data_IF_127153113384
#
_entry.id   IF_127153113384
#
_cell.length_a   1.000
_cell.length_b   1.000
_cell.length_c   1.000
_cell.angle_alpha   90.00
_cell.angle_beta   90.00
_cell.angle_gamma   90.00
#
_symmetry.space_group_name_H-M   'P 1'
#
loop_
_entity.id
_entity.type
_entity.pdbx_description
1 polymer ?
#
# COMPACT_ATOMS: atom_id res chain seq x y z
N UNK A 1 9.76 19.62 46.59
CA UNK A 1 9.14 19.87 45.03
C UNK A 1 8.23 18.92 45.09
N UNK A 2 6.81 19.49 44.95
CA UNK A 2 5.98 18.03 44.28
C UNK A 2 6.29 17.70 43.26
N UNK A 3 5.95 16.47 42.87
CA UNK A 3 6.48 15.38 41.44
C UNK A 3 5.05 15.34 41.15
N UNK A 4 4.62 16.27 39.85
CA UNK A 4 3.91 16.15 39.31
C UNK A 4 3.36 14.80 38.40
N UNK A 5 2.71 13.91 38.12
CA UNK A 5 2.32 12.57 37.32
C UNK A 5 1.83 13.48 35.50
N UNK A 6 2.67 12.92 34.59
CA UNK A 6 2.22 13.66 33.57
C UNK A 6 1.28 12.11 32.76
N UNK A 7 0.26 12.17 32.47
CA UNK A 7 -0.20 10.70 31.44
C UNK A 7 -0.54 10.92 30.23
N UNK A 8 0.20 9.70 29.41
CA UNK A 8 0.39 9.85 28.28
C UNK A 8 -0.81 8.57 27.96
N UNK A 9 -1.30 8.89 26.63
CA UNK A 9 -2.68 8.24 26.02
C UNK A 9 -2.00 7.37 25.12
N UNK A 10 -0.58 8.05 24.13
CA UNK A 10 0.07 6.75 22.69
C UNK A 10 0.06 4.98 23.50
N UNK A 11 -0.09 4.94 22.27
CA UNK A 11 -0.62 3.18 22.64
C UNK A 11 -2.03 2.28 22.56
N UNK A 12 -2.45 3.29 22.30
CA UNK A 12 -3.98 2.66 22.57
C UNK A 12 -4.56 2.47 21.38
N UNK A 13 -4.22 2.81 20.36
CA UNK A 13 -4.30 1.85 18.80
C UNK A 13 -3.10 1.98 18.07
N UNK A 14 -2.28 0.69 18.35
CA UNK A 14 -0.70 0.76 17.61
C UNK A 14 -0.85 0.93 16.03
N UNK A 15 -1.96 1.23 15.79
CA UNK A 15 -1.85 2.04 13.97
C UNK A 15 -1.46 3.45 14.26
N UNK A 16 -2.56 4.08 15.21
CA UNK A 16 -2.80 5.74 15.28
C UNK A 16 -1.50 6.15 15.85
N UNK A 17 -0.01 5.92 16.24
CA UNK A 17 0.99 6.02 17.11
C UNK A 17 1.63 7.90 17.41
N UNK A 18 1.81 8.17 15.75
CA UNK A 18 1.93 9.56 15.65
C UNK A 18 1.38 10.57 15.89
N UNK A 19 0.12 10.31 16.11
CA UNK A 19 -0.83 11.02 16.45
C UNK A 19 -1.13 11.26 17.88
N UNK A 20 -1.14 9.84 18.24
CA UNK A 20 -0.94 10.14 20.15
C UNK A 20 0.29 10.70 20.55
N UNK A 21 1.82 10.07 20.07
CA UNK A 21 2.66 11.21 20.00
C UNK A 21 2.88 12.74 20.14
N UNK A 22 2.44 13.44 19.33
CA UNK A 22 2.66 14.55 18.62
C UNK A 22 0.94 15.15 19.81
N UNK A 23 0.25 14.57 20.14
CA UNK A 23 -0.70 15.02 21.01
C UNK A 23 -0.24 14.84 22.71
N UNK A 24 0.67 13.77 22.52
CA UNK A 24 1.22 13.74 24.30
C UNK A 24 2.40 14.64 24.53
N UNK A 25 2.98 14.98 23.25
CA UNK A 25 4.18 16.53 23.30
C UNK A 25 3.22 17.44 23.18
N UNK A 26 2.44 18.05 22.75
CA UNK A 26 1.34 19.15 22.56
C UNK A 26 0.73 19.51 24.51
N UNK A 27 0.50 18.34 24.98
CA UNK A 27 -0.20 18.61 26.12
C UNK A 27 0.93 18.62 27.11
N UNK A 28 2.03 17.64 26.95
CA UNK A 28 3.05 17.92 27.80
C UNK A 28 3.67 19.87 27.66
N UNK A 29 3.98 19.62 26.31
CA UNK A 29 4.45 21.55 26.43
C UNK A 29 3.50 22.72 27.30
N UNK A 30 2.30 22.28 26.94
CA UNK A 30 1.28 23.26 27.56
C UNK A 30 1.25 23.54 28.81
N UNK A 31 1.67 22.02 29.80
CA UNK A 31 1.35 22.03 31.50
C UNK A 31 3.30 22.31 31.50
N UNK A 32 4.10 22.28 30.53
CA UNK A 32 5.24 22.42 31.47
C UNK A 32 5.79 23.66 32.25
N UNK A 33 6.79 23.42 33.44
CA UNK A 33 7.26 24.18 33.94
C UNK A 33 8.40 24.01 34.74
N UNK A 34 9.71 24.56 34.22
CA UNK A 34 10.56 24.42 34.61
C UNK A 34 11.05 24.25 35.90
N UNK A 35 10.09 24.69 36.87
CA UNK A 35 10.01 24.36 38.20
C UNK A 35 9.74 23.23 38.95
N UNK A 36 8.72 22.49 37.64
CA UNK A 36 8.62 21.27 38.55
C UNK A 36 9.22 20.01 38.04
N UNK A 37 9.15 19.00 38.77
CA UNK A 37 9.46 17.75 38.05
C UNK A 37 8.40 16.98 37.65
N UNK A 38 8.69 16.19 37.07
CA UNK A 38 7.47 15.21 35.95
C UNK A 38 8.00 13.80 36.22
N UNK A 39 7.02 13.17 36.20
CA UNK A 39 6.50 11.66 35.97
C UNK A 39 5.99 11.23 35.09
N UNK A 40 6.88 10.41 33.77
CA UNK A 40 6.07 10.46 32.58
C UNK A 40 5.29 8.70 32.87
N UNK A 41 4.19 8.95 32.41
CA UNK A 41 3.57 7.52 32.33
C UNK A 41 2.31 7.03 31.38
N UNK A 42 2.99 5.94 30.23
CA UNK A 42 2.71 5.68 28.99
C UNK A 42 1.30 4.49 29.78
N UNK A 43 -0.21 5.09 29.90
CA UNK A 43 -0.56 3.91 30.27
C UNK A 43 -1.24 2.76 29.86
N UNK A 44 -0.27 2.51 28.44
CA UNK A 44 -0.71 1.27 27.82
C UNK A 44 0.43 0.53 27.37
N UNK A 45 1.83 1.14 28.36
CA UNK A 45 2.70 0.29 28.03
C UNK A 45 3.20 0.11 29.30
N UNK A 46 4.06 -1.17 29.83
CA UNK A 46 4.61 -1.26 30.75
C UNK A 46 6.39 -0.37 30.96
N UNK A 47 6.41 0.90 31.19
CA UNK A 47 7.16 1.89 30.51
C UNK A 47 7.68 1.79 32.44
N UNK A 48 9.06 1.33 32.83
CA UNK A 48 9.79 1.77 34.32
C UNK A 48 9.40 3.87 34.44
N UNK A 49 9.00 4.01 35.66
CA UNK A 49 8.10 5.08 35.69
C UNK A 49 9.40 6.46 35.74
N UNK A 50 9.81 7.11 34.43
CA UNK A 50 11.23 8.39 34.22
C UNK A 50 10.47 9.49 34.81
N UNK A 51 11.11 9.31 35.67
CA UNK A 51 11.53 11.40 36.51
C UNK A 51 11.81 11.51 35.67
N UNK A 52 11.81 13.10 35.04
CA UNK A 52 12.27 13.86 34.01
C UNK A 52 12.83 15.25 35.00
N UNK A 53 14.31 15.63 34.60
CA UNK A 53 14.98 16.33 35.44
C UNK A 53 14.72 17.96 35.00
N UNK A 54 14.75 18.86 35.49
CA UNK A 54 14.14 20.09 35.21
C UNK A 54 15.22 21.03 34.58
N UNK A 55 16.32 20.40 34.13
CA UNK A 55 17.36 21.13 32.90
C UNK A 55 16.65 20.96 31.70
N UNK A 56 16.52 19.83 31.40
CA UNK A 56 16.31 18.95 29.80
C UNK A 56 14.92 18.55 29.65
N UNK A 57 13.95 18.87 30.92
CA UNK A 57 12.54 17.60 30.73
C UNK A 57 12.13 17.78 29.38
N UNK A 58 12.00 18.57 28.28
CA UNK A 58 11.34 18.36 27.06
C UNK A 58 12.32 17.21 26.13
N UNK A 59 13.57 17.47 26.17
CA UNK A 59 14.16 16.32 25.80
C UNK A 59 14.03 15.02 26.06
N UNK A 60 14.22 14.96 27.49
CA UNK A 60 14.15 13.87 28.30
C UNK A 60 12.98 13.24 27.81
N UNK A 61 11.79 13.81 27.57
CA UNK A 61 10.38 13.62 27.05
C UNK A 61 10.25 13.05 25.58
N UNK A 62 11.04 13.56 24.90
CA UNK A 62 11.19 13.07 23.47
C UNK A 62 12.27 11.52 23.44
N UNK A 63 13.08 11.30 24.40
CA UNK A 63 13.67 10.17 24.88
C UNK A 63 12.96 9.27 25.19
N UNK A 64 12.16 9.65 26.30
CA UNK A 64 10.99 8.41 26.43
C UNK A 64 10.04 8.13 25.34
N UNK A 65 9.79 9.62 24.01
CA UNK A 65 8.79 8.91 23.32
C UNK A 65 9.36 7.82 22.22
N UNK A 66 10.89 7.96 22.05
CA UNK A 66 11.59 6.87 21.68
C UNK A 66 11.66 5.32 22.02
N UNK A 67 12.25 5.30 23.28
CA UNK A 67 11.75 3.97 23.95
C UNK A 67 10.44 3.71 23.74
N UNK A 68 9.45 4.50 24.01
CA UNK A 68 7.75 3.87 23.80
C UNK A 68 7.70 3.50 22.45
N UNK A 69 8.56 4.28 21.38
CA UNK A 69 8.18 3.49 19.83
C UNK A 69 9.13 2.50 19.62
N UNK A 70 10.14 2.10 20.71
CA UNK A 70 11.24 0.92 20.52
C UNK A 70 10.52 -0.25 20.87
N UNK A 71 9.74 -0.32 22.23
CA UNK A 71 8.76 -1.26 22.66
C UNK A 71 7.60 -1.65 21.74
N UNK A 72 7.04 -0.57 21.24
CA UNK A 72 6.41 -0.59 20.11
C UNK A 72 6.25 -1.56 18.81
N UNK A 73 7.41 -1.30 18.36
CA UNK A 73 8.07 -1.53 17.38
C UNK A 73 8.33 -3.27 17.61
N UNK A 74 8.93 -3.91 19.04
CA UNK A 74 9.58 -5.10 19.11
C UNK A 74 7.91 -5.60 19.64
N UNK A 75 7.03 -5.11 20.41
CA UNK A 75 5.60 -5.90 20.37
C UNK A 75 5.16 -6.41 18.85
N UNK A 76 4.97 -5.55 17.89
CA UNK A 76 4.67 -5.49 16.62
C UNK A 76 5.75 -6.83 16.22
N UNK A 77 6.67 -6.88 16.19
CA UNK A 77 7.48 -7.99 15.36
C UNK A 77 7.65 -9.54 16.49
N UNK A 78 6.99 -9.30 17.68
CA UNK A 78 6.58 -10.62 18.07
C UNK A 78 5.08 -11.06 17.94
N UNK A 79 4.21 -10.16 18.32
CA UNK A 79 2.76 -10.48 17.51
C UNK A 79 2.62 -10.55 16.60
N UNK A 80 2.92 -10.49 15.50
CA UNK A 80 2.94 -10.44 13.83
C UNK A 80 4.07 -11.20 12.93
N UNK A 81 3.18 -11.89 12.21
CA UNK A 81 4.75 -12.36 10.95
C UNK A 81 5.25 -11.75 10.17
N UNK A 82 6.23 -11.89 9.56
CA UNK A 82 6.72 -10.46 8.80
C UNK A 82 6.14 -9.69 7.86
N UNK A 83 5.55 -10.36 7.34
CA UNK A 83 4.65 -9.51 6.24
C UNK A 83 3.77 -8.66 7.27
N UNK A 84 2.83 -8.61 7.65
CA UNK A 84 2.41 -7.78 8.48
C UNK A 84 2.81 -6.76 9.34
N UNK A 85 4.24 -7.39 9.73
CA UNK A 85 4.82 -6.28 10.99
C UNK A 85 5.49 -5.78 9.33
N UNK A 86 5.57 -5.60 8.41
CA UNK A 86 6.18 -5.05 7.02
C UNK A 86 5.30 -3.69 6.56
N UNK A 87 3.80 -3.99 7.04
CA UNK A 87 2.83 -3.45 6.47
C UNK A 87 2.22 -2.59 7.72
N UNK A 88 2.39 -2.97 9.11
CA UNK A 88 1.92 -2.41 10.10
C UNK A 88 3.24 -1.22 10.31
N UNK A 89 4.23 -1.25 9.95
CA UNK A 89 5.48 -0.16 9.95
C UNK A 89 5.65 0.95 8.65
N UNK A 90 4.98 0.69 7.95
CA UNK A 90 5.24 1.62 6.57
C UNK A 90 3.79 2.11 6.82
N UNK A 91 2.36 1.40 7.60
CA UNK A 91 1.65 2.53 7.54
C UNK A 91 1.70 3.42 8.51
N UNK A 92 2.63 2.79 9.98
CA UNK A 92 3.48 4.02 11.04
C UNK A 92 3.78 4.91 10.28
N UNK A 93 4.75 4.57 9.34
CA UNK A 93 5.83 6.24 8.62
C UNK A 93 4.85 6.67 8.14
N UNK A 94 3.48 5.87 6.89
CA UNK A 94 2.80 6.90 6.37
C UNK A 94 2.14 7.96 7.33
N UNK A 95 1.81 7.61 8.44
CA UNK A 95 1.50 8.51 9.29
C UNK A 95 2.64 9.70 10.10
N UNK A 96 3.25 9.12 10.41
CA UNK A 96 4.51 10.32 10.79
C UNK A 96 4.65 11.20 9.62
N UNK A 97 4.42 10.99 8.25
CA UNK A 97 4.22 11.67 6.89
C UNK A 97 3.45 12.58 7.23
N UNK A 98 2.29 12.20 7.69
CA UNK A 98 1.40 12.89 7.61
C UNK A 98 1.33 14.45 9.25
N UNK A 99 1.72 13.85 9.57
CA UNK A 99 2.06 15.16 10.92
C UNK A 99 3.13 15.82 10.73
N UNK A 100 4.18 14.87 9.60
CA UNK A 100 5.02 16.17 9.14
C UNK A 100 5.17 17.09 8.47
N UNK A 101 3.58 16.66 7.42
CA UNK A 101 2.89 17.88 6.69
C UNK A 101 1.89 19.09 7.18
N UNK A 102 1.41 18.59 8.10
CA UNK A 102 1.00 18.96 9.39
C UNK A 102 1.57 20.49 9.45
N UNK A 103 2.84 19.79 10.23
CA UNK A 103 3.75 20.77 11.07
C UNK A 103 4.67 21.58 9.68
N UNK A 104 4.60 21.40 8.63
CA UNK A 104 5.21 21.84 7.90
C UNK A 104 5.07 23.45 7.44
N UNK A 105 5.81 24.35 7.73
CA UNK A 105 5.37 25.78 7.42
C UNK A 105 4.92 26.36 9.03
N UNK A 106 4.42 25.32 10.18
CA UNK A 106 4.96 26.52 11.29
C UNK A 106 5.55 27.23 11.72
N UNK A 107 5.14 28.28 12.29
CA UNK A 107 6.23 29.18 12.65
C UNK A 107 6.23 29.06 14.42
N UNK A 108 6.15 28.02 15.02
CA UNK A 108 5.73 27.88 16.74
C UNK A 108 7.41 26.90 16.92
N UNK A 109 8.17 27.61 17.32
CA UNK A 109 9.41 26.98 17.51
C UNK A 109 9.38 25.74 17.98
N UNK A 110 8.27 24.85 18.56
CA UNK A 110 8.32 23.91 19.44
C UNK A 110 7.80 22.94 18.40
N UNK A 111 6.75 23.00 17.61
CA UNK A 111 6.43 22.39 16.42
C UNK A 111 7.43 22.41 15.32
N UNK A 112 8.59 23.00 15.16
CA UNK A 112 9.73 22.79 14.30
C UNK A 112 10.62 22.27 15.12
N UNK A 113 10.92 22.22 16.51
CA UNK A 113 11.76 20.91 16.80
C UNK A 113 11.17 20.09 17.18
N UNK A 114 9.96 19.86 17.05
CA UNK A 114 8.99 18.42 17.29
C UNK A 114 9.70 18.21 15.48
N UNK A 115 9.05 18.47 14.89
CA UNK A 115 8.87 18.40 13.17
C UNK A 115 10.70 17.88 12.99
N UNK A 116 11.59 18.36 13.47
CA UNK A 116 13.40 18.01 13.62
C UNK A 116 13.44 17.09 14.25
N UNK A 117 12.65 16.19 15.76
CA UNK A 117 13.14 15.53 15.94
C UNK A 117 12.50 13.83 15.58
N UNK A 118 11.00 13.97 14.57
CA UNK A 118 10.63 13.32 13.92
C UNK A 118 11.47 12.60 12.64
N UNK A 119 12.03 14.02 12.03
CA UNK A 119 13.15 13.96 10.47
C UNK A 119 14.09 12.97 11.13
N UNK A 120 14.96 13.32 11.96
CA UNK A 120 16.25 12.90 12.42
C UNK A 120 16.19 11.68 13.59
N UNK A 121 15.01 11.54 14.18
CA UNK A 121 15.32 10.33 15.04
C UNK A 121 14.19 9.46 14.88
N UNK A 122 13.05 9.70 14.73
CA UNK A 122 11.71 8.75 14.76
C UNK A 122 12.05 8.18 13.18
N UNK A 123 12.09 8.32 12.08
CA UNK A 123 11.59 8.31 10.86
C UNK A 123 13.19 7.46 10.12
N UNK A 124 14.38 7.35 10.71
CA UNK A 124 15.12 6.71 10.61
C UNK A 124 15.32 5.63 11.05
N UNK A 125 14.59 5.24 12.37
CA UNK A 125 14.15 4.11 13.09
C UNK A 125 12.96 2.67 12.46
N UNK A 126 12.54 3.43 11.84
CA UNK A 126 11.63 2.74 10.72
C UNK A 126 12.11 2.47 9.96
N UNK A 127 12.84 3.14 8.80
CA UNK A 127 14.01 2.69 7.44
C UNK A 127 14.31 1.87 7.44
N UNK A 128 15.58 1.71 8.36
CA UNK A 128 16.14 0.99 9.23
C UNK A 128 15.88 -0.37 9.00
N UNK A 129 14.42 -0.60 9.71
CA UNK A 129 13.34 -1.94 10.31
C UNK A 129 12.87 -2.17 9.22
N UNK A 130 12.76 -1.57 8.17
CA UNK A 130 11.54 -1.83 6.78
C UNK A 130 12.58 -2.15 6.20
N UNK A 131 13.52 -1.78 5.69
CA UNK A 131 15.03 -2.26 4.67
C UNK A 131 15.22 -3.86 5.32
N UNK A 132 15.65 -3.87 6.30
CA UNK A 132 15.45 -5.07 7.31
C UNK A 132 14.63 -6.23 6.75
N UNK A 133 13.56 -5.98 7.25
CA UNK A 133 12.72 -6.95 6.68
C UNK A 133 12.28 -6.97 5.08
N UNK A 134 12.22 -6.07 4.32
CA UNK A 134 12.38 -6.20 2.90
C UNK A 134 13.22 -7.22 2.40
N UNK A 135 14.20 -6.68 3.16
CA UNK A 135 15.91 -7.38 2.54
C UNK A 135 15.21 -9.38 2.91
N UNK A 136 15.32 -9.52 4.13
CA UNK A 136 14.48 -11.00 4.44
C UNK A 136 13.49 -11.38 4.11
N UNK A 137 12.53 -10.91 3.43
CA UNK A 137 11.42 -11.26 3.01
C UNK A 137 11.81 -11.30 1.21
N UNK A 138 13.43 -11.06 0.53
CA UNK A 138 13.33 -11.21 -0.15
C UNK A 138 12.58 -9.83 -1.15
N UNK A 139 12.05 -8.92 -0.75
CA UNK A 139 11.35 -7.82 -1.53
C UNK A 139 12.36 -6.84 -2.29
N UNK A 140 12.63 -7.70 -3.93
CA UNK A 140 13.48 -6.41 -4.40
C UNK A 140 12.45 -5.01 -4.51
N UNK A 141 13.59 -3.58 -4.13
CA UNK A 141 13.29 -2.15 -4.33
C UNK A 141 13.27 -2.33 -5.79
N UNK A 142 12.74 -2.82 -6.47
CA UNK A 142 12.11 -2.06 -7.93
C UNK A 142 11.26 -0.66 -7.33
N UNK A 143 12.43 0.50 -8.01
CA UNK A 143 10.72 1.83 -7.60
C UNK A 143 10.02 1.56 -8.26
N UNK A 144 9.29 0.25 -8.78
CA UNK A 144 7.92 0.06 -9.60
C UNK A 144 7.00 -0.06 -8.42
N UNK A 145 7.81 -0.68 -7.38
CA UNK A 145 6.84 -1.13 -6.34
C UNK A 145 6.23 -0.24 -5.19
N UNK A 146 5.85 0.40 -5.64
CA UNK A 146 4.70 1.47 -4.96
C UNK A 146 3.51 0.51 -5.18
N UNK A 147 2.79 -0.15 -3.92
CA UNK A 147 1.76 -0.88 -3.89
C UNK A 147 0.47 0.05 -4.89
N UNK A 148 0.43 0.77 -5.97
CA UNK A 148 -1.26 1.63 -6.08
C UNK A 148 -1.57 0.81 -5.68
N UNK A 149 -2.71 2.27 -4.87
CA UNK A 149 -3.96 1.66 -4.13
C UNK A 149 -4.87 1.42 -5.65
N UNK A 150 -6.08 0.62 -5.16
CA UNK A 150 -6.88 -0.21 -6.11
C UNK A 150 -7.73 1.03 -6.82
N UNK A 151 -7.56 2.04 -6.69
CA UNK A 151 -8.13 3.24 -7.48
C UNK A 151 -6.95 3.93 -8.30
N UNK A 152 -6.27 3.32 -8.42
CA UNK A 152 -4.93 3.84 -8.81
C UNK A 152 -4.68 3.29 -10.38
N UNK A 153 -4.91 1.92 -10.37
CA UNK A 153 -5.32 1.04 -11.66
C UNK A 153 -6.42 1.48 -12.18
N UNK A 154 -6.07 2.26 -13.65
CA UNK A 154 -6.76 2.10 -14.25
C UNK A 154 -7.65 1.22 -14.53
N UNK A 155 -9.01 1.57 -14.75
CA UNK A 155 -10.30 0.56 -15.00
C UNK A 155 -9.87 0.03 -16.62
N UNK A 156 -10.49 -1.52 -17.01
CA UNK A 156 -10.36 -1.75 -17.74
C UNK A 156 -11.46 -2.80 -17.57
N UNK A 157 -12.72 -2.40 -18.27
CA UNK A 157 -14.06 -2.66 -18.17
C UNK A 157 -14.38 -2.46 -19.80
N UNK A 158 -15.13 -4.20 -20.06
CA UNK A 158 -15.94 -4.37 -21.36
C UNK A 158 -17.22 -3.27 -20.89
N UNK A 159 -16.89 -3.03 -22.24
CA UNK A 159 -18.98 -2.02 -22.38
C UNK A 159 -19.53 -2.75 -23.08
N UNK A 160 -20.95 -3.37 -22.56
CA UNK A 160 -21.47 -3.69 -23.13
C UNK A 160 -22.77 -3.74 -23.40
N UNK A 161 -22.82 -2.32 -23.28
CA UNK A 161 -24.38 -1.23 -23.32
C UNK A 161 -24.75 -1.95 -24.84
N UNK A 162 -23.85 -1.74 -25.68
CA UNK A 162 -24.31 -2.25 -27.27
C UNK A 162 -23.57 -3.06 -27.48
N UNK A 163 -22.96 -4.07 -26.67
CA UNK A 163 -22.51 -5.64 -27.56
C UNK A 163 -23.24 -6.58 -28.06
N UNK A 164 -23.36 -7.23 -29.36
CA UNK A 164 -25.13 -8.76 -29.60
C UNK A 164 -24.20 -9.58 -28.66
N UNK A 165 -25.21 -10.31 -28.09
CA UNK A 165 -25.31 -11.20 -27.32
C UNK A 165 -24.70 -12.48 -27.69
N UNK A 166 -24.20 -12.71 -29.01
CA UNK A 166 -23.07 -14.09 -29.47
C UNK A 166 -22.31 -13.77 -28.94
N UNK A 167 -21.60 -12.17 -28.98
CA UNK A 167 -20.52 -11.71 -29.20
C UNK A 167 -20.12 -11.67 -27.44
N UNK A 168 -20.72 -11.41 -26.60
CA UNK A 168 -21.07 -11.37 -25.34
C UNK A 168 -20.73 -13.10 -24.75
N UNK A 169 -21.91 -13.97 -25.42
CA UNK A 169 -21.43 -15.03 -25.00
C UNK A 169 -20.12 -15.78 -25.69
N UNK A 170 -19.13 -15.48 -26.55
CA UNK A 170 -18.34 -15.85 -26.92
C UNK A 170 -17.14 -15.19 -26.30
N UNK A 171 -17.18 -14.08 -25.87
CA UNK A 171 -16.02 -13.46 -24.53
C UNK A 171 -16.10 -14.06 -23.41
N UNK A 172 -17.03 -14.75 -22.90
CA UNK A 172 -17.55 -14.88 -21.45
C UNK A 172 -16.25 -16.77 -21.75
N UNK A 173 -17.35 -17.37 -22.83
CA UNK A 173 -16.83 -18.43 -22.78
C UNK A 173 -15.28 -18.61 -23.45
N UNK A 174 -14.84 -17.88 -23.96
CA UNK A 174 -13.08 -17.72 -24.12
C UNK A 174 -12.91 -17.67 -22.50
N UNK A 175 -13.24 -16.30 -21.65
CA UNK A 175 -12.61 -16.44 -20.54
C UNK A 175 -12.38 -17.50 -19.31
N UNK A 176 -13.71 -18.55 -19.59
CA UNK A 176 -14.01 -19.26 -19.13
C UNK A 176 -13.09 -20.89 -19.39
N UNK A 177 -12.25 -20.55 -20.51
CA UNK A 177 -11.37 -21.55 -20.68
C UNK A 177 -10.34 -20.79 -20.64
N UNK A 178 -10.19 -19.67 -20.41
CA UNK A 178 -8.33 -18.70 -20.46
C UNK A 178 -8.43 -19.05 -19.09
N UNK A 179 -8.83 -18.55 -17.80
CA UNK A 179 -8.90 -18.38 -16.55
C UNK A 179 -9.31 -20.03 -15.47
N UNK A 180 -8.59 -21.15 -15.75
CA UNK A 180 -9.30 -22.53 -14.62
C UNK A 180 -9.91 -22.15 -13.51
N UNK A 181 -9.61 -21.70 -12.95
CA UNK A 181 -9.85 -21.33 -11.57
C UNK A 181 -11.31 -20.34 -11.52
N UNK A 182 -11.84 -20.76 -10.99
CA UNK A 182 -13.40 -20.79 -10.53
C UNK A 182 -13.50 -19.31 -9.52
N UNK A 183 -12.80 -19.14 -8.58
CA UNK A 183 -12.70 -18.11 -7.66
C UNK A 183 -11.74 -16.98 -8.25
N UNK A 184 -10.90 -17.08 -8.97
CA UNK A 184 -10.12 -16.31 -10.11
C UNK A 184 -11.21 -15.45 -11.26
N UNK A 185 -12.09 -16.28 -11.56
CA UNK A 185 -13.01 -16.38 -12.65
C UNK A 185 -14.02 -15.25 -11.89
N UNK A 186 -14.56 -15.66 -11.06
CA UNK A 186 -15.41 -15.04 -10.22
C UNK A 186 -15.31 -13.20 -10.15
N UNK A 187 -14.06 -13.10 -9.81
CA UNK A 187 -13.30 -12.01 -9.47
C UNK A 187 -13.07 -11.19 -10.35
N UNK A 188 -12.75 -12.06 -11.77
CA UNK A 188 -12.35 -11.49 -13.19
C UNK A 188 -13.56 -10.71 -13.81
N UNK A 189 -14.34 -11.72 -13.35
CA UNK A 189 -16.27 -10.90 -13.98
C UNK A 189 -16.55 -9.87 -13.31
N UNK A 190 -16.46 -9.72 -12.15
CA UNK A 190 -16.77 -9.06 -11.44
C UNK A 190 -15.92 -7.59 -11.81
N UNK A 191 -14.37 -7.52 -12.31
CA UNK A 191 -13.96 -6.53 -12.42
C UNK A 191 -14.14 -6.20 -13.81
N UNK A 192 -14.14 -7.21 -14.91
CA UNK A 192 -13.57 -6.90 -16.52
C UNK A 192 -15.24 -6.49 -17.20
N UNK A 193 -16.11 -7.08 -16.28
CA UNK A 193 -18.06 -6.64 -16.91
C UNK A 193 -18.36 -5.60 -16.68
N UNK A 194 -18.44 -5.76 -14.66
CA UNK A 194 -18.95 -5.09 -14.05
C UNK A 194 -18.25 -3.83 -13.37
N UNK A 195 -16.52 -3.31 -13.84
CA UNK A 195 -15.93 -2.43 -13.30
C UNK A 195 -15.55 -2.22 -11.93
N UNK A 196 -15.88 -3.59 -10.96
CA UNK A 196 -15.20 -3.67 -9.80
C UNK A 196 -13.60 -3.94 -9.74
N UNK A 197 -13.05 -3.30 -9.52
CA UNK A 197 -11.57 -2.96 -9.14
C UNK A 197 -11.64 -3.62 -8.35
N UNK A 198 -9.90 -4.88 -8.01
CA UNK A 198 -9.32 -5.90 -7.36
C UNK A 198 -8.32 -6.16 -6.99
N UNK A 199 -7.69 -6.79 -6.18
CA UNK A 199 -6.29 -6.92 -6.19
C UNK A 199 -5.71 -8.40 -6.91
N UNK A 200 -6.80 -9.36 -7.58
CA UNK A 200 -6.46 -10.64 -7.83
C UNK A 200 -5.77 -10.56 -9.09
N UNK A 201 -4.91 -11.66 -9.04
CA UNK A 201 -4.31 -11.57 -10.30
C UNK A 201 -4.56 -13.04 -10.92
N UNK A 202 -5.13 -13.00 -11.91
CA UNK A 202 -5.39 -14.32 -12.99
C UNK A 202 -4.63 -15.30 -13.72
N UNK A 203 -4.68 -16.12 -12.78
CA UNK A 203 -3.79 -17.77 -13.50
C UNK A 203 -4.16 -17.48 -15.19
N UNK A 204 -3.66 -17.87 -16.19
CA UNK A 204 -4.15 -17.96 -17.40
C UNK A 204 -3.81 -19.08 -18.18
N UNK A 205 -4.54 -20.11 -18.51
CA UNK A 205 -3.83 -21.23 -19.24
C UNK A 205 -4.13 -20.64 -20.66
N UNK A 206 -2.36 -20.75 -21.36
CA UNK A 206 -1.97 -20.07 -22.52
C UNK A 206 -1.17 -20.77 -23.23
N UNK A 207 -1.18 -20.72 -24.43
CA UNK A 207 -0.45 -21.75 -25.41
C UNK A 207 0.58 -20.25 -26.12
N UNK A 208 -0.12 -19.14 -26.26
CA UNK A 208 1.03 -18.02 -26.86
C UNK A 208 0.44 -16.59 -26.16
N UNK A 209 1.16 -15.84 -25.31
CA UNK A 209 0.96 -14.30 -25.13
C UNK A 209 0.08 -13.92 -26.35
N UNK A 210 0.58 -13.95 -27.62
CA UNK A 210 0.27 -12.99 -28.87
C UNK A 210 -1.51 -13.27 -29.36
N UNK A 211 -1.67 -14.80 -28.66
CA UNK A 211 -3.23 -14.96 -28.81
C UNK A 211 -4.17 -14.53 -28.24
N UNK A 212 -3.69 -14.05 -26.82
CA UNK A 212 -4.50 -13.24 -25.24
C UNK A 212 -4.33 -11.81 -26.60
N UNK A 213 -3.58 -11.22 -26.52
CA UNK A 213 -2.93 -9.50 -26.91
C UNK A 213 -3.86 -9.60 -28.48
N UNK A 214 -4.17 -10.45 -29.33
CA UNK A 214 -5.07 -10.59 -30.57
C UNK A 214 -6.68 -10.20 -29.93
N UNK A 215 -6.76 -11.19 -29.50
CA UNK A 215 -8.47 -11.08 -28.49
C UNK A 215 -8.62 -9.65 -27.88
N UNK A 216 -7.93 -9.16 -27.04
CA UNK A 216 -7.82 -7.70 -26.33
C UNK A 216 -7.82 -6.78 -27.76
N UNK A 217 -6.70 -7.13 -28.50
CA UNK A 217 -7.02 -6.13 -29.83
C UNK A 217 -7.73 -5.85 -30.32
N UNK A 218 -8.50 -6.81 -30.83
CA UNK A 218 -10.13 -7.47 -31.17
C UNK A 218 -10.68 -6.45 -30.33
N UNK A 219 -10.98 -6.67 -28.86
CA UNK A 219 -11.98 -5.70 -28.40
C UNK A 219 -12.33 -4.65 -28.56
N UNK A 220 -11.13 -3.84 -28.51
CA UNK A 220 -10.22 -2.53 -28.11
C UNK A 220 -10.18 -1.84 -29.54
N UNK A 221 -10.22 -2.86 -30.84
CA UNK A 221 -10.49 -2.20 -31.91
C UNK A 221 -12.17 -2.19 -32.84
N UNK A 222 -12.43 -2.73 -32.09
CA UNK A 222 -14.03 -3.01 -31.92
C UNK A 222 -14.71 -1.71 -31.11
N UNK A 223 -14.44 -1.18 -30.09
CA UNK A 223 -14.61 0.22 -29.42
C UNK A 223 -14.89 -0.67 -28.06
N UNK A 224 -14.74 -1.82 -27.71
CA UNK A 224 -15.41 -2.56 -26.60
C UNK A 224 -14.85 -2.15 -25.41
N UNK A 225 -13.40 -1.47 -25.77
CA UNK A 225 -12.70 -0.80 -24.08
C UNK A 225 -12.69 0.69 -24.40
N UNK A 226 -12.87 0.90 -23.59
CA UNK A 226 -12.25 2.36 -23.18
C UNK A 226 -11.42 3.14 -22.63
N UNK A 227 -10.21 2.21 -22.82
CA UNK A 227 -9.01 2.36 -22.02
C UNK A 227 -7.48 2.37 -23.48
N UNK A 228 -6.48 3.21 -22.87
CA UNK A 228 -5.86 3.27 -24.32
C UNK A 228 -5.02 2.33 -23.82
N UNK A 229 -4.22 1.67 -25.00
CA UNK A 229 -3.76 0.34 -25.96
C UNK A 229 -2.54 0.43 -24.43
N UNK A 230 -1.68 1.44 -24.45
CA UNK A 230 -0.84 1.58 -22.94
C UNK A 230 -0.72 1.27 -22.03
N UNK A 231 -1.81 1.45 -21.38
CA UNK A 231 -3.37 1.30 -19.68
C UNK A 231 -3.46 -0.08 -20.14
N UNK A 232 -4.16 -0.59 -20.93
CA UNK A 232 -4.29 -2.13 -21.27
C UNK A 232 -3.13 -3.24 -20.97
N UNK A 233 -1.68 -2.75 -21.81
CA UNK A 233 -0.42 -3.42 -21.82
C UNK A 233 0.08 -3.46 -20.41
N UNK A 234 -0.37 -2.26 -19.26
CA UNK A 234 0.13 -2.23 -17.72
C UNK A 234 -0.87 -3.36 -17.16
N UNK A 235 -2.46 -3.26 -17.53
CA UNK A 235 -3.27 -3.94 -17.05
C UNK A 235 -3.47 -5.60 -17.07
N UNK A 236 -3.01 -6.06 -18.31
CA UNK A 236 -2.79 -7.08 -18.84
C UNK A 236 -1.33 -7.84 -17.61
N UNK A 237 -0.22 -7.12 -17.91
CA UNK A 237 0.72 -7.60 -17.68
C UNK A 237 1.14 -7.85 -16.10
N UNK A 238 0.39 -6.57 -15.36
CA UNK A 238 -0.27 -6.84 -13.90
C UNK A 238 -1.02 -7.42 -13.49
N UNK A 239 -2.07 -8.76 -14.53
CA UNK A 239 -3.03 -9.22 -13.92
C UNK A 239 -3.27 -10.51 -14.45
N UNK A 240 -2.79 -11.26 -15.10
CA UNK A 240 -2.43 -12.31 -16.03
C UNK A 240 -0.92 -12.71 -15.74
N UNK A 241 -0.92 -14.16 -15.48
CA UNK A 241 0.22 -14.90 -14.73
C UNK A 241 -0.18 -15.98 -15.73
N UNK A 242 1.08 -16.79 -15.99
CA UNK A 242 1.06 -17.84 -16.63
C UNK A 242 0.84 -19.30 -16.13
N UNK A 243 -0.46 -20.24 -15.90
CA UNK A 243 -0.40 -21.73 -15.03
C UNK A 243 1.26 -22.41 -14.96
N UNK A 244 1.63 -22.43 -16.37
CA UNK A 244 2.63 -23.04 -16.77
C UNK A 244 3.89 -22.78 -16.01
N UNK A 245 4.23 -21.33 -15.86
CA UNK A 245 5.73 -21.23 -15.39
C UNK A 245 5.01 -20.53 -14.49
N UNK A 246 4.34 -19.73 -13.80
CA UNK A 246 4.05 -18.87 -13.09
C UNK A 246 4.95 -17.69 -13.29
N UNK A 247 5.09 -16.97 -14.26
CA UNK A 247 5.37 -16.07 -14.92
C UNK A 247 4.21 -14.79 -15.29
N UNK A 248 4.71 -13.49 -15.96
CA UNK A 248 3.80 -12.44 -16.07
C UNK A 248 3.83 -13.19 -17.93
N UNK A 249 2.54 -13.00 -18.40
CA UNK A 249 2.36 -13.41 -19.81
C UNK A 249 3.25 -12.40 -20.55
N UNK A 250 3.66 -11.33 -20.10
CA UNK A 250 4.66 -10.64 -21.20
C UNK A 250 5.23 -9.34 -20.69
N UNK A 251 5.93 -8.98 -21.35
CA UNK A 251 6.47 -7.41 -20.50
C UNK A 251 5.63 -6.42 -21.04
N UNK A 252 5.69 -5.00 -20.44
CA UNK A 252 4.46 -4.23 -21.31
C UNK A 252 5.03 -3.70 -22.41
N UNK A 253 6.29 -3.69 -22.90
CA UNK A 253 6.72 -3.44 -23.96
C UNK A 253 6.39 -4.68 -25.19
N UNK A 254 6.60 -5.78 -24.63
CA UNK A 254 5.82 -7.01 -25.72
C UNK A 254 4.43 -6.66 -26.07
N UNK A 255 3.67 -6.43 -24.73
CA UNK A 255 1.93 -6.66 -25.06
C UNK A 255 2.01 -5.16 -25.87
N UNK A 256 2.17 -4.37 -25.39
CA UNK A 256 2.08 -2.61 -26.46
C UNK A 256 2.30 -3.28 -28.04
N UNK A 257 3.30 -3.57 -28.06
CA UNK A 257 3.97 -4.43 -29.55
C UNK A 257 2.83 -5.20 -30.18
N UNK A 258 2.28 -5.99 -29.48
CA UNK A 258 1.14 -6.89 -30.08
C UNK A 258 -0.51 -6.02 -29.91
N UNK A 259 -0.53 -5.65 -29.38
CA UNK A 259 -1.78 -4.58 -29.56
C UNK A 259 -1.68 -3.43 -30.45
N UNK A 260 -0.33 -3.22 -30.66
CA UNK A 260 -0.51 -2.27 -31.96
C UNK A 260 -0.64 -2.91 -33.24
N UNK A 261 -1.09 -2.28 -34.13
CA UNK A 261 -1.54 -2.40 -35.38
C UNK A 261 -2.91 -2.72 -35.73
N UNK A 262 -3.46 -3.06 -36.66
CA UNK A 262 -5.25 -3.38 -37.42
C UNK A 262 -5.35 -4.72 -36.49
N UNK A 263 -6.66 -4.95 -36.07
CA UNK A 263 -7.02 -5.60 -35.57
C UNK A 263 -7.81 -6.78 -37.05
N UNK A 264 -8.12 -8.09 -36.71
CA UNK A 264 -8.93 -8.61 -37.26
C UNK A 264 -10.07 -8.51 -37.05
N UNK A 265 -11.25 -8.40 -37.89
CA UNK A 265 -12.46 -8.06 -37.57
C UNK A 265 -13.09 -9.62 -37.25
N UNK A 266 -12.58 -10.43 -37.65
CA UNK A 266 -13.07 -12.02 -37.75
C UNK A 266 -12.47 -12.56 -37.24
N UNK A 267 -11.87 -11.95 -36.05
CA UNK A 267 -11.09 -12.56 -35.03
C UNK A 267 -11.48 -14.03 -34.47
N UNK A 268 -12.54 -13.44 -33.15
CA UNK A 268 -13.67 -14.60 -33.30
C UNK A 268 -14.24 -15.63 -33.86
N UNK A 269 -14.56 -15.50 -35.42
CA UNK A 269 -14.98 -16.46 -36.38
C UNK A 269 -13.69 -17.98 -36.51
N UNK A 270 -12.07 -17.22 -36.08
CA UNK A 270 -11.30 -18.11 -37.22
C UNK A 270 -11.03 -18.44 -35.26
N UNK A 271 -10.93 -17.65 -34.07
CA UNK A 271 -10.68 -18.62 -32.49
C UNK A 271 -11.70 -19.91 -32.00
N UNK A 272 -12.60 -19.85 -32.79
CA UNK A 272 -14.04 -20.80 -32.10
C UNK A 272 -13.69 -22.12 -32.70
N UNK A 273 -12.80 -21.98 -33.87
CA UNK A 273 -12.88 -23.15 -34.98
C UNK A 273 -11.74 -23.82 -34.37
#
# INVERSE_FOLDING_TARGET
>A
MSLNIFYCNAGRNLIKISIDFWQDFKDFVNQYDRFKKYRIIYKNFDTENIDLSHSNALNDFLNVQLEVLNLIIQNKEKDLDQHETLISLKSSLSEFAIIRHLLSGSRDKRAIDYLKFINDQIVPIFNIKIQNLETSLKIKHHKSYVRKKIEEFGEVKLLNDNLPREILEQITCYFDKLIPDKYQRAHFNQEFFNGRKNEIIYDIDLKDTKTVCEFFKFLHGNGYLAVEKAALAKWMSRKFQRVDNSKQIGTVETLKRYLNGHHDRQFLNKFLR
#
